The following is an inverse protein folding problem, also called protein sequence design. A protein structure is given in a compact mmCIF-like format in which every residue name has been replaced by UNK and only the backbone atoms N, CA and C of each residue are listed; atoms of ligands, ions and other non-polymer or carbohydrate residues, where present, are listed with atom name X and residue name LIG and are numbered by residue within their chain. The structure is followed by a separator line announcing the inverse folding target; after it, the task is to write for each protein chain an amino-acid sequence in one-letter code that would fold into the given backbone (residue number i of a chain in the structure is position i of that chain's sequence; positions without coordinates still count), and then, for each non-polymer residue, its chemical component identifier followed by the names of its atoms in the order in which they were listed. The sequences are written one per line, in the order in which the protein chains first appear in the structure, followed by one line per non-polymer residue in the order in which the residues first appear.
data_IF_735196818922
#
_entry.id   IF_735196818922
#
_cell.length_a   1.000
_cell.length_b   1.000
_cell.length_c   1.000
_cell.angle_alpha   90.00
_cell.angle_beta   90.00
_cell.angle_gamma   90.00
#
_symmetry.space_group_name_H-M   'P 1'
#
loop_
_entity.id
_entity.type
_entity.pdbx_description
1 polymer ?
#
# COMPACT_ATOMS: atom_id res chain seq x y z
N UNK A 1 15.74 30.78 -13.51
CA UNK A 1 14.98 30.01 -13.08
C UNK A 1 15.64 28.73 -12.99
N UNK A 2 16.27 27.94 -12.64
CA UNK A 2 17.14 26.97 -12.68
C UNK A 2 15.80 25.99 -12.39
N UNK A 3 16.00 24.89 -13.41
CA UNK A 3 15.34 23.85 -13.27
C UNK A 3 16.12 22.68 -12.20
N UNK A 4 14.84 22.99 -10.92
CA UNK A 4 15.77 22.17 -9.61
C UNK A 4 15.53 20.36 -10.19
N UNK A 5 16.55 19.90 -11.00
CA UNK A 5 15.98 18.24 -10.77
C UNK A 5 15.35 17.46 -9.46
N UNK A 6 14.07 16.78 -10.02
CA UNK A 6 12.80 16.48 -8.96
C UNK A 6 13.35 14.60 -9.15
N UNK A 7 13.57 14.14 -8.19
CA UNK A 7 13.26 12.86 -8.06
C UNK A 7 11.88 11.83 -7.44
N UNK A 8 11.43 11.12 -8.65
CA UNK A 8 10.59 10.36 -8.21
C UNK A 8 10.57 9.15 -7.99
N UNK A 9 9.93 8.34 -7.14
CA UNK A 9 9.56 6.88 -6.84
C UNK A 9 8.20 6.17 -7.19
N UNK A 10 8.34 5.58 -8.00
CA UNK A 10 6.64 4.34 -8.42
C UNK A 10 6.60 3.44 -8.08
N UNK A 11 6.11 3.42 -7.23
CA UNK A 11 5.86 1.81 -6.49
C UNK A 11 4.44 1.06 -7.20
N UNK A 12 4.78 -0.20 -7.62
CA UNK A 12 4.06 -0.45 -8.61
C UNK A 12 2.91 -1.66 -7.43
N UNK A 13 1.65 -2.00 -8.25
CA UNK A 13 0.89 -3.24 -8.07
C UNK A 13 1.79 -4.27 -7.79
N UNK A 14 1.15 -5.36 -7.08
CA UNK A 14 1.60 -6.66 -6.80
C UNK A 14 1.53 -7.74 -6.12
N UNK A 15 0.56 -7.29 -4.93
CA UNK A 15 0.22 -8.15 -4.15
C UNK A 15 1.31 -8.57 -3.14
N UNK A 16 2.16 -9.65 -2.74
CA UNK A 16 2.98 -10.22 -1.90
C UNK A 16 3.95 -9.98 -2.59
N UNK A 17 3.83 -9.31 -3.91
CA UNK A 17 5.31 -8.57 -4.16
C UNK A 17 5.86 -7.57 -4.31
N UNK A 18 5.36 -6.80 -3.66
CA UNK A 18 5.63 -5.36 -2.71
C UNK A 18 6.33 -5.39 -1.73
N UNK A 19 6.49 -6.79 -1.17
CA UNK A 19 7.62 -6.83 -0.26
C UNK A 19 9.58 -6.92 -0.96
N UNK A 20 9.13 -7.20 -2.11
CA UNK A 20 10.39 -7.16 -2.96
C UNK A 20 10.69 -5.57 -2.88
N UNK A 21 10.02 -4.62 -3.78
CA UNK A 21 10.06 -3.26 -3.70
C UNK A 21 10.66 -2.80 -2.34
N UNK A 22 10.18 -3.13 -1.01
CA UNK A 22 10.71 -2.72 0.48
C UNK A 22 12.02 -3.41 0.52
N UNK A 23 12.71 -4.49 -0.02
CA UNK A 23 14.02 -5.00 0.12
C UNK A 23 14.65 -4.17 -0.84
N UNK A 24 14.15 -3.58 -1.94
CA UNK A 24 15.06 -2.42 -2.98
C UNK A 24 15.32 -1.06 -1.98
N UNK A 25 13.99 -0.77 -1.06
CA UNK A 25 14.22 0.36 0.03
C UNK A 25 14.75 0.55 0.78
N UNK A 26 15.33 -0.43 1.43
CA UNK A 26 16.01 -1.32 1.93
C UNK A 26 17.46 -0.84 1.44
N UNK A 27 17.92 -1.28 0.67
CA UNK A 27 19.02 -1.37 -0.17
C UNK A 27 19.17 0.21 -0.29
N UNK A 28 18.39 1.21 -0.80
CA UNK A 28 18.75 2.29 -1.38
C UNK A 28 19.23 2.89 -0.31
N UNK A 29 18.27 3.11 1.21
CA UNK A 29 18.57 3.57 2.37
C UNK A 29 19.75 3.29 2.80
N UNK A 30 20.61 2.11 3.16
CA UNK A 30 21.76 1.80 3.22
C UNK A 30 23.27 2.50 2.21
N UNK A 31 22.60 2.21 0.85
CA UNK A 31 23.83 2.80 0.29
C UNK A 31 23.56 4.75 0.55
N UNK A 32 22.50 4.94 0.53
CA UNK A 32 22.08 6.64 0.88
C UNK A 32 23.03 6.74 2.35
N UNK A 33 23.16 5.73 3.29
CA UNK A 33 23.75 5.92 4.51
C UNK A 33 25.08 5.96 4.51
N UNK A 34 25.70 5.19 4.12
CA UNK A 34 26.99 4.92 3.23
C UNK A 34 27.99 5.73 2.59
N UNK A 35 26.91 6.47 1.62
CA UNK A 35 27.18 7.91 1.03
C UNK A 35 26.89 9.29 2.05
N UNK A 36 26.79 9.21 3.21
CA UNK A 36 26.75 10.49 4.28
C UNK A 36 25.53 11.34 4.05
N UNK A 37 24.17 10.35 3.33
CA UNK A 37 23.47 11.60 3.44
C UNK A 37 22.70 10.93 4.69
N UNK A 38 21.84 12.08 5.28
CA UNK A 38 21.09 12.39 6.15
C UNK A 38 20.13 12.00 6.73
N UNK A 39 19.79 10.63 7.48
CA UNK A 39 18.88 9.82 7.51
C UNK A 39 17.22 10.04 7.63
N UNK A 40 17.21 11.42 7.89
CA UNK A 40 15.90 12.18 8.12
C UNK A 40 15.92 13.39 6.60
N UNK A 41 16.44 13.08 5.52
CA UNK A 41 16.34 13.42 4.43
C UNK A 41 15.67 12.23 3.70
N UNK A 42 14.40 12.37 2.90
CA UNK A 42 13.82 12.26 2.03
C UNK A 42 14.88 12.02 0.28
N UNK A 43 15.00 11.14 -0.32
CA UNK A 43 15.92 11.40 -1.55
C UNK A 43 14.67 11.43 -2.63
N UNK A 44 13.16 11.58 -2.33
CA UNK A 44 12.22 11.69 -3.49
C UNK A 44 11.02 12.64 -3.50
N UNK A 45 11.43 13.25 -4.21
CA UNK A 45 10.87 14.52 -4.28
C UNK A 45 8.79 14.31 -4.20
N UNK A 46 8.95 12.69 -5.07
CA UNK A 46 7.42 12.36 -5.89
C UNK A 46 7.49 10.64 -5.51
N UNK A 47 6.92 10.52 -4.84
CA UNK A 47 6.01 9.18 -4.18
C UNK A 47 4.45 9.04 -4.71
N UNK A 48 4.86 7.65 -5.75
CA UNK A 48 3.77 7.51 -6.34
C UNK A 48 3.38 5.84 -6.36
N UNK A 49 2.23 5.76 -5.78
CA UNK A 49 1.78 3.95 -5.40
C UNK A 49 0.62 3.54 -5.97
N UNK A 50 0.44 2.17 -6.54
CA UNK A 50 -0.79 1.58 -7.42
C UNK A 50 -0.68 0.05 -6.26
N UNK A 51 -2.08 -0.30 -5.79
CA UNK A 51 -2.39 -1.35 -5.35
C UNK A 51 -1.21 -1.52 -3.88
N UNK A 52 -1.03 -2.93 -3.55
CA UNK A 52 0.03 -2.60 -2.68
C UNK A 52 1.59 -1.63 -2.46
N UNK A 53 1.61 -0.99 -3.48
CA UNK A 53 3.02 -0.02 -4.09
C UNK A 53 1.87 1.19 -3.17
N UNK A 54 0.94 1.37 -3.77
CA UNK A 54 0.25 2.94 -3.03
C UNK A 54 0.00 2.33 -1.38
N UNK A 55 0.31 1.74 -0.87
CA UNK A 55 0.31 0.79 0.59
C UNK A 55 1.65 1.85 1.28
N UNK A 56 2.42 1.18 0.26
CA UNK A 56 4.03 1.44 0.34
C UNK A 56 4.38 2.50 0.45
N UNK A 57 4.34 3.29 -0.78
CA UNK A 57 3.91 4.50 -0.79
C UNK A 57 3.39 5.66 0.12
N UNK A 58 2.47 5.06 0.71
CA UNK A 58 1.52 6.42 1.54
C UNK A 58 2.63 5.56 2.72
N UNK A 59 2.99 5.00 3.39
CA UNK A 59 3.49 4.69 4.47
C UNK A 59 4.59 5.57 4.66
N UNK A 60 5.73 5.48 3.38
CA UNK A 60 6.84 6.45 3.24
C UNK A 60 6.15 7.86 3.36
N UNK A 61 5.60 8.19 2.66
CA UNK A 61 4.45 9.58 2.93
C UNK A 61 4.33 10.30 4.49
N UNK A 62 3.84 9.10 4.98
CA UNK A 62 3.39 9.21 6.13
C UNK A 62 4.76 9.90 7.07
N UNK A 63 6.32 9.25 6.55
CA UNK A 63 7.25 9.01 7.43
C UNK A 63 8.36 9.77 6.74
N UNK A 64 7.77 11.03 5.82
CA UNK A 64 8.61 12.02 4.54
C UNK A 64 9.94 12.88 5.27
N UNK A 65 9.48 13.04 6.78
CA UNK A 65 10.69 13.65 7.60
C UNK A 65 11.51 12.82 7.60
N UNK A 66 11.82 11.43 7.86
CA UNK A 66 12.79 10.44 7.97
C UNK A 66 12.72 9.37 7.30
N UNK A 67 13.45 9.62 6.41
CA UNK A 67 13.26 8.05 5.23
C UNK A 67 13.82 7.03 5.72
N UNK A 68 15.05 6.65 6.53
CA UNK A 68 15.30 5.44 6.95
C UNK A 68 14.32 4.89 8.12
N UNK A 69 13.82 5.29 8.98
CA UNK A 69 12.95 5.19 9.64
C UNK A 69 11.54 4.82 9.25
N UNK A 70 11.01 5.28 7.95
CA UNK A 70 9.93 4.69 6.88
C UNK A 70 10.32 3.60 6.59
N UNK A 71 11.44 3.27 5.70
CA UNK A 71 11.96 2.14 5.33
C UNK A 71 11.94 0.78 6.56
N UNK A 72 12.40 1.18 7.62
CA UNK A 72 12.51 -0.03 8.69
C UNK A 72 10.88 -0.05 8.97
N UNK A 73 9.93 0.72 9.04
CA UNK A 73 8.86 0.40 9.51
C UNK A 73 7.69 -0.51 8.41
N UNK A 74 8.00 -0.01 7.29
CA UNK A 74 7.62 -1.23 6.37
C UNK A 74 8.40 -2.24 6.19
N UNK A 75 9.66 -2.70 6.46
CA UNK A 75 10.69 -3.66 6.77
C UNK A 75 9.34 -4.81 7.94
N UNK A 76 8.86 -4.04 9.32
CA UNK A 76 8.52 -4.24 10.21
C UNK A 76 7.65 -5.25 10.09
N UNK A 77 6.58 -4.53 9.00
CA UNK A 77 5.62 -4.56 8.84
C UNK A 77 5.46 -6.38 7.56
N UNK A 78 6.13 -5.71 6.76
CA UNK A 78 5.99 -7.09 5.53
C UNK A 78 7.00 -8.02 6.15
N UNK A 79 7.59 -8.62 7.03
CA UNK A 79 8.15 -9.27 7.86
C UNK A 79 7.19 -10.43 8.65
N UNK A 80 6.10 -9.40 9.24
CA UNK A 80 5.32 -10.36 10.08
C UNK A 80 3.92 -10.33 9.55
N UNK A 81 3.33 -9.75 8.15
CA UNK A 81 2.29 -9.84 7.62
C UNK A 81 1.91 -11.11 7.44
N UNK A 82 0.81 -11.70 7.88
CA UNK A 82 0.35 -13.05 7.41
C UNK A 82 -1.23 -12.64 6.64
N UNK A 83 -1.60 -13.65 5.80
CA UNK A 83 -2.54 -13.77 4.89
C UNK A 83 -3.81 -13.70 5.13
N UNK A 84 -3.95 -14.04 6.70
CA UNK A 84 -5.07 -13.62 7.24
C UNK A 84 -5.29 -12.27 8.01
N UNK A 85 -4.30 -11.58 8.10
CA UNK A 85 -4.33 -9.94 7.90
C UNK A 85 -4.91 -9.06 6.85
N UNK A 86 -4.46 -9.53 5.83
CA UNK A 86 -4.75 -9.24 4.46
C UNK A 86 -6.58 -9.30 4.15
N UNK A 87 -7.07 -10.40 4.20
CA UNK A 87 -7.93 -11.61 3.84
C UNK A 87 -8.57 -12.22 4.42
N UNK A 88 -9.71 -12.28 4.74
CA UNK A 88 -10.32 -13.79 5.52
C UNK A 88 -10.08 -15.01 4.29
N UNK A 89 -9.41 -15.55 4.35
CA UNK A 89 -9.27 -16.88 3.58
C UNK A 89 -10.43 -17.86 3.87
N UNK A 90 -10.99 -17.72 4.30
CA UNK A 90 -12.07 -18.72 4.47
C UNK A 90 -12.84 -19.58 3.51
N UNK A 91 -12.22 -20.79 3.87
CA UNK A 91 -13.14 -21.49 1.97
C UNK A 91 -14.37 -21.74 1.69
N UNK A 92 -15.29 -21.57 2.79
CA UNK A 92 -16.35 -21.08 2.91
C UNK A 92 -16.81 -19.51 2.36
N UNK A 93 -16.27 -18.44 2.31
CA UNK A 93 -16.47 -17.15 2.21
C UNK A 93 -16.24 -16.77 0.71
N UNK A 94 -14.90 -17.97 0.19
CA UNK A 94 -14.69 -18.03 -0.95
C UNK A 94 -15.28 -18.44 -2.61
N UNK A 95 -15.91 -19.42 -1.88
CA UNK A 95 -16.99 -20.34 -2.66
C UNK A 95 -18.51 -19.57 -2.73
N UNK A 96 -18.88 -19.38 -1.75
CA UNK A 96 -19.72 -18.61 -1.49
C UNK A 96 -19.98 -17.05 -2.60
N UNK A 97 -18.56 -16.35 -2.41
CA UNK A 97 -18.35 -14.97 -3.33
C UNK A 97 -17.97 -15.44 -4.93
N UNK A 98 -17.60 -16.53 -4.99
CA UNK A 98 -16.78 -17.16 -6.20
C UNK A 98 -18.48 -17.62 -7.03
N UNK A 99 -19.36 -18.54 -6.49
CA UNK A 99 -20.69 -18.65 -6.69
C UNK A 99 -21.50 -17.42 -6.87
N UNK A 100 -21.71 -16.72 -6.20
CA UNK A 100 -22.17 -15.24 -6.21
C UNK A 100 -21.89 -14.55 -7.44
N UNK A 101 -20.57 -14.80 -7.96
CA UNK A 101 -20.03 -13.65 -9.47
C UNK A 101 -20.23 -14.58 -10.27
N UNK A 102 -20.15 -15.97 -9.99
CA UNK A 102 -20.49 -16.58 -11.21
C UNK A 102 -21.92 -16.79 -11.68
N UNK A 103 -23.13 -16.58 -10.50
CA UNK A 103 -24.61 -16.72 -11.19
C UNK A 103 -24.86 -14.96 -11.51
N UNK A 104 -24.32 -14.18 -11.29
CA UNK A 104 -23.98 -12.55 -11.87
C UNK A 104 -23.33 -12.80 -13.17
N UNK A 105 -22.75 -13.42 -13.43
CA UNK A 105 -22.31 -13.52 -14.98
C UNK A 105 -22.94 -14.34 -16.00
N UNK A 106 -23.37 -15.27 -15.18
CA UNK A 106 -24.20 -16.13 -16.03
C UNK A 106 -25.88 -15.49 -16.20
N UNK A 107 -26.50 -14.98 -14.71
CA UNK A 107 -27.85 -14.83 -15.04
C UNK A 107 -27.98 -13.17 -14.94
N UNK A 108 -26.75 -12.39 -14.84
CA UNK A 108 -26.89 -10.98 -14.23
C UNK A 108 -28.21 -10.32 -15.06
N UNK A 109 -28.57 -10.69 -16.27
CA UNK A 109 -29.40 -9.92 -17.23
C UNK A 109 -30.89 -10.25 -16.25
N UNK A 110 -31.19 -11.03 -16.16
CA UNK A 110 -32.41 -11.48 -15.19
C UNK A 110 -32.57 -11.40 -14.16
N UNK A 111 -31.49 -10.85 -13.02
CA UNK A 111 -30.92 -10.66 -11.70
C UNK A 111 -31.19 -9.05 -11.73
N UNK A 112 -31.59 -8.66 -13.10
CA UNK A 112 -31.17 -7.30 -13.01
C UNK A 112 -32.30 -6.38 -12.32
N UNK A 113 -33.81 -7.43 -12.67
CA UNK A 113 -35.23 -7.37 -12.66
C UNK A 113 -35.39 -7.07 -11.36
N UNK A 114 -34.35 -8.00 -10.35
CA UNK A 114 -34.79 -8.46 -8.87
C UNK A 114 -33.60 -7.83 -7.78
N UNK A 115 -33.60 -6.67 -7.92
CA UNK A 115 -33.22 -5.12 -6.63
C UNK A 115 -32.16 -6.00 -5.93
N UNK A 116 -31.27 -6.93 -6.55
CA UNK A 116 -30.26 -7.68 -5.47
C UNK A 116 -29.34 -6.27 -5.82
N UNK A 117 -28.30 -5.94 -4.90
CA UNK A 117 -27.07 -5.34 -4.84
C UNK A 117 -26.07 -6.01 -5.11
N UNK A 118 -25.45 -5.71 -6.24
CA UNK A 118 -24.33 -6.18 -6.98
C UNK A 118 -23.26 -6.42 -5.62
N UNK A 119 -22.34 -7.29 -5.31
CA UNK A 119 -21.49 -7.70 -4.45
C UNK A 119 -20.42 -6.54 -4.67
N UNK A 120 -19.74 -6.26 -3.87
CA UNK A 120 -19.06 -4.76 -4.04
C UNK A 120 -17.19 -5.16 -4.25
N UNK A 121 -17.13 -6.89 -3.26
CA UNK A 121 -15.98 -7.29 -3.73
C UNK A 121 -16.08 -8.65 -3.65
N UNK A 122 -14.77 -9.39 -4.29
CA UNK A 122 -14.68 -10.78 -3.91
C UNK A 122 -14.45 -11.43 -2.73
N UNK A 123 -13.87 -10.41 -2.42
CA UNK A 123 -12.93 -11.03 -0.83
C UNK A 123 -13.12 -9.75 0.07
N UNK A 124 -13.32 -10.47 1.89
CA UNK A 124 -13.98 -9.43 2.72
C UNK A 124 -11.94 -9.27 2.99
N UNK A 125 -12.48 -7.77 2.92
CA UNK A 125 -10.75 -7.26 3.29
C UNK A 125 -10.40 -6.73 4.52
N UNK A 126 -11.77 -6.50 5.50
CA UNK A 126 -11.86 -6.11 6.27
C UNK A 126 -10.81 -6.20 7.16
N UNK A 127 -9.65 -6.94 7.40
CA UNK A 127 -8.78 -7.00 7.92
C UNK A 127 -7.56 -5.92 7.99
N UNK A 128 -7.83 -5.81 6.30
CA UNK A 128 -6.82 -5.10 6.21
C UNK A 128 -7.05 -3.50 6.57
N UNK A 129 -7.95 -2.88 6.97
CA UNK A 129 -8.25 -1.87 7.57
C UNK A 129 -7.62 -1.60 8.73
N UNK A 130 -7.43 -2.80 9.44
CA UNK A 130 -6.88 -2.46 10.55
C UNK A 130 -5.42 -3.15 10.65
N UNK A 131 -4.46 -3.18 9.68
CA UNK A 131 -3.59 -3.20 9.08
C UNK A 131 -2.89 -2.38 8.76
N UNK A 132 -3.74 -1.64 8.13
CA UNK A 132 -3.98 -0.17 7.52
C UNK A 132 -3.69 1.04 8.79
N UNK A 133 -4.86 0.70 9.43
CA UNK A 133 -4.35 1.54 10.44
C UNK A 133 -3.28 1.16 11.11
N UNK A 134 -2.47 0.03 11.42
CA UNK A 134 -1.13 -0.08 12.48
C UNK A 134 -0.05 0.30 11.16
N UNK A 135 -0.02 0.46 9.74
CA UNK A 135 0.23 0.82 9.16
C UNK A 135 1.07 2.34 8.36
N UNK A 136 -0.23 3.29 8.47
CA UNK A 136 -0.31 4.49 8.60
C UNK A 136 -0.39 5.18 9.79
N UNK A 137 0.66 6.41 9.91
CA UNK A 137 0.38 6.86 10.52
C UNK A 137 -0.32 8.27 10.24
N UNK A 138 -1.97 8.06 10.16
CA UNK A 138 -2.65 9.15 9.29
C UNK A 138 -2.41 10.11 10.53
N UNK A 139 -2.45 10.67 11.79
CA UNK A 139 -2.55 11.76 12.18
C UNK A 139 -1.19 12.62 11.70
N UNK A 140 -0.28 12.10 11.05
CA UNK A 140 1.20 12.75 10.57
C UNK A 140 0.90 13.16 8.77
N UNK A 141 -0.19 12.75 8.17
CA UNK A 141 -0.41 12.45 6.83
C UNK A 141 -0.39 14.33 6.82
N UNK A 142 -1.37 14.55 7.05
CA UNK A 142 -1.25 15.77 6.80
C UNK A 142 0.13 16.83 6.80
N UNK A 143 0.90 16.85 8.16
CA UNK A 143 1.77 17.26 8.10
C UNK A 143 3.37 16.98 7.16
N UNK A 144 3.27 15.80 6.99
CA UNK A 144 4.13 15.51 6.01
C UNK A 144 3.54 15.64 4.70
N UNK A 145 2.51 15.58 4.13
CA UNK A 145 1.90 15.46 2.55
C UNK A 145 1.60 17.52 2.67
N UNK A 146 1.91 18.34 3.68
CA UNK A 146 2.10 19.97 3.97
C UNK A 146 3.28 20.13 3.29
N UNK A 147 4.40 19.53 4.40
CA UNK A 147 5.85 20.03 3.45
C UNK A 147 6.12 20.18 2.42
N UNK A 148 5.94 21.84 2.13
CA UNK A 148 6.24 22.37 0.80
C UNK A 148 8.47 21.68 0.67
N UNK A 149 8.21 20.95 -0.29
CA UNK A 149 9.52 20.89 -0.37
C UNK A 149 10.45 21.63 -0.72
N UNK A 150 11.63 22.87 -0.43
CA UNK A 150 12.07 23.46 -0.75
C UNK A 150 12.42 23.41 -1.96
#
# INVERSE_FOLDING_TARGET
MGMQNKTGLILTGGGARAAYQVGVLQAISAILWEAGWAPARNPFDIICGTSAGAINATALACRADNFGEGVQKLLDVWQHIQVEQVYRADSLGVIRSGARWLSLLSFGWLLRQWHASPPNSLLDNTPLVSLLHRMLDLPRWPTACCMRWP
#
